data_IF_770421524013
#
_entry.id   IF_770421524013
#
_cell.length_a   1.000
_cell.length_b   1.000
_cell.length_c   1.000
_cell.angle_alpha   90.00
_cell.angle_beta   90.00
_cell.angle_gamma   90.00
#
_symmetry.space_group_name_H-M   'P 1'
#
loop_
_entity.id
_entity.type
_entity.pdbx_description
1 polymer ?
#
# COMPACT_ATOMS: atom_id res chain seq x y z
N UNK A 1 10.02 17.10 -4.70
CA UNK A 1 9.48 15.71 -4.15
C UNK A 1 10.04 14.30 -5.50
N UNK A 2 10.69 13.84 -4.83
CA UNK A 2 10.88 12.59 -5.48
C UNK A 2 9.61 12.31 -6.43
N UNK A 3 9.70 11.62 -8.05
CA UNK A 3 8.98 10.57 -8.11
C UNK A 3 8.38 9.66 -7.89
N UNK A 4 9.32 9.15 -6.83
CA UNK A 4 9.55 7.60 -5.84
C UNK A 4 8.63 7.75 -5.00
N UNK A 5 8.39 9.09 -4.43
CA UNK A 5 7.86 9.88 -3.53
C UNK A 5 5.95 9.67 -3.18
N UNK A 6 5.76 10.47 -5.09
CA UNK A 6 4.93 10.84 -5.02
C UNK A 6 4.27 9.50 -5.73
N UNK A 7 4.78 8.51 -6.50
CA UNK A 7 4.52 7.32 -6.66
C UNK A 7 3.88 6.17 -5.57
N UNK A 8 4.54 6.39 -4.72
CA UNK A 8 3.91 5.84 -3.17
C UNK A 8 2.86 6.20 -2.45
N UNK A 9 2.71 7.67 -2.56
CA UNK A 9 1.55 8.52 -2.04
C UNK A 9 0.21 7.93 -3.04
N UNK A 10 0.62 7.64 -4.37
CA UNK A 10 -0.09 7.62 -5.56
C UNK A 10 -0.96 6.34 -4.93
N UNK A 11 0.17 5.22 -5.01
CA UNK A 11 -0.13 3.88 -4.71
C UNK A 11 -0.93 3.34 -3.45
N UNK A 12 -0.39 4.03 -2.08
CA UNK A 12 -1.51 4.17 -1.28
C UNK A 12 -2.75 4.58 -1.01
N UNK A 13 -3.15 5.50 -2.06
CA UNK A 13 -4.49 6.33 -2.18
C UNK A 13 -4.99 5.25 -3.13
N UNK A 14 -4.04 4.90 -4.45
CA UNK A 14 -5.26 3.38 -5.04
C UNK A 14 -6.06 2.70 -4.42
N UNK A 15 -4.71 2.09 -3.25
CA UNK A 15 -5.22 0.79 -2.88
C UNK A 15 -6.48 0.94 -1.90
N UNK A 16 -6.29 2.47 -0.94
CA UNK A 16 -7.62 2.53 -0.22
C UNK A 16 -8.85 2.72 -1.13
N UNK A 17 -8.86 3.61 -1.96
CA UNK A 17 -10.14 3.38 -3.52
C UNK A 17 -10.42 1.42 -3.65
N UNK A 18 -9.33 0.70 -3.95
CA UNK A 18 -9.28 -0.40 -4.03
C UNK A 18 -10.17 -1.17 -3.04
N UNK A 19 -9.77 -0.93 -1.73
CA UNK A 19 -10.39 -1.57 -0.43
C UNK A 19 -11.74 -1.32 -0.19
N UNK A 20 -12.10 0.37 -0.24
CA UNK A 20 -13.30 0.97 -0.46
C UNK A 20 -14.67 0.36 -1.17
N UNK A 21 -14.28 0.11 -2.40
CA UNK A 21 -15.28 -0.58 -3.37
C UNK A 21 -15.18 -2.33 -3.03
N UNK A 22 -14.02 -2.84 -2.47
CA UNK A 22 -14.35 -4.54 -1.71
C UNK A 22 -14.95 -4.31 -0.85
N UNK A 23 -15.37 -3.42 0.15
CA UNK A 23 -15.80 -3.44 1.30
C UNK A 23 -17.22 -2.06 1.59
N UNK A 24 -17.75 -1.90 0.81
CA UNK A 24 -18.84 -0.49 0.69
C UNK A 24 -18.36 0.38 1.69
N UNK A 25 -17.03 0.80 1.00
CA UNK A 25 -17.16 2.34 0.94
C UNK A 25 -16.38 2.43 2.04
N UNK A 26 -15.89 1.19 3.05
CA UNK A 26 -14.88 1.17 4.71
C UNK A 26 -13.61 2.12 4.01
N UNK A 27 -13.22 2.97 5.03
CA UNK A 27 -11.73 3.47 4.48
C UNK A 27 -11.01 2.81 5.32
N UNK A 28 -9.43 2.63 5.52
CA UNK A 28 -8.51 1.94 6.10
C UNK A 28 -8.89 1.94 7.66
N UNK A 29 -8.70 1.01 8.25
CA UNK A 29 -8.04 1.41 10.14
C UNK A 29 -6.94 0.86 9.75
N UNK A 30 -6.34 0.95 11.58
CA UNK A 30 -4.88 0.12 12.01
C UNK A 30 -4.75 -0.75 11.47
N UNK A 31 -3.79 -1.98 11.06
CA UNK A 31 -4.02 -2.86 10.94
C UNK A 31 -4.16 -3.57 9.45
N UNK A 32 -5.26 -2.65 8.96
CA UNK A 32 -6.38 -3.08 7.40
C UNK A 32 -5.05 -3.86 6.78
N UNK A 33 -5.19 -4.89 5.80
CA UNK A 33 -4.54 -5.69 4.70
C UNK A 33 -4.56 -4.36 3.38
N UNK A 34 -3.13 -4.08 2.96
CA UNK A 34 -3.14 -2.91 1.92
C UNK A 34 -2.96 -4.06 0.72
N UNK A 35 -3.85 -3.27 -0.39
CA UNK A 35 -3.79 -4.28 -1.48
C UNK A 35 -2.85 -3.80 -2.29
N UNK A 36 -1.46 -3.50 -2.46
CA UNK A 36 -0.67 -3.09 -3.12
C UNK A 36 -0.46 -3.71 -4.57
N UNK A 37 -0.81 -5.15 -4.70
CA UNK A 37 -0.17 -5.67 -5.63
C UNK A 37 -1.55 -5.31 -6.79
N UNK A 38 -2.37 -4.85 -6.33
CA UNK A 38 -4.14 -4.57 -7.21
C UNK A 38 -4.11 -2.95 -7.18
N UNK A 39 -3.70 -2.16 -6.45
CA UNK A 39 -3.80 -0.58 -7.03
C UNK A 39 -2.49 -0.26 -7.89
N UNK A 40 -1.05 -1.51 -7.78
CA UNK A 40 -0.35 -1.36 -8.84
C UNK A 40 -0.59 -1.32 -10.37
N UNK A 41 -1.50 -2.24 -10.22
CA UNK A 41 -1.67 -2.58 -11.63
C UNK A 41 -3.35 -1.58 -12.12
N UNK A 42 -3.72 -1.06 -11.50
CA UNK A 42 -4.35 -0.21 -11.68
C UNK A 42 -3.84 1.48 -12.24
N UNK A 43 -2.42 1.42 -11.30
CA UNK A 43 -1.56 2.67 -12.07
C UNK A 43 -0.92 2.17 -13.17
N UNK A 44 -1.11 1.22 -13.88
CA UNK A 44 -0.29 0.83 -14.60
C UNK A 44 1.42 0.20 -14.37
N UNK A 45 1.70 0.08 -13.17
CA UNK A 45 2.51 -0.61 -12.43
C UNK A 45 2.67 -2.28 -12.61
N UNK A 46 3.24 -2.61 -13.36
CA UNK A 46 3.91 -4.68 -12.98
C UNK A 46 4.15 -4.60 -11.88
N UNK A 47 3.16 -5.62 -10.84
CA UNK A 47 3.92 -6.13 -9.77
C UNK A 47 5.23 -6.90 -9.89
N UNK A 48 5.70 -7.15 -10.86
CA UNK A 48 6.90 -7.60 -11.27
C UNK A 48 8.08 -7.46 -11.65
N UNK A 49 7.57 -6.08 -11.51
CA UNK A 49 8.68 -4.90 -12.23
C UNK A 49 9.39 -4.25 -10.82
N UNK A 50 10.80 -3.89 -11.18
CA UNK A 50 11.81 -3.24 -10.09
C UNK A 50 10.88 -1.79 -10.03
N UNK A 51 9.98 -0.98 -11.04
CA UNK A 51 9.24 0.04 -10.72
C UNK A 51 8.71 -0.02 -9.27
N UNK A 52 7.96 -1.41 -9.59
CA UNK A 52 6.75 -1.95 -8.07
C UNK A 52 8.06 -1.91 -6.73
N UNK A 53 8.82 -2.52 -7.19
CA UNK A 53 10.14 -2.57 -5.73
C UNK A 53 10.19 -1.57 -4.88
N UNK A 54 10.59 -0.59 -6.03
CA UNK A 54 11.26 0.81 -5.55
C UNK A 54 9.98 1.33 -4.86
N UNK A 55 8.77 1.25 -5.08
CA UNK A 55 7.68 2.25 -4.94
C UNK A 55 7.52 1.37 -3.07
N UNK A 56 7.32 0.39 -3.38
CA UNK A 56 7.08 -0.55 -2.00
C UNK A 56 8.03 -0.15 -0.89
N UNK A 57 9.31 -0.25 -1.26
CA UNK A 57 10.38 -0.24 -0.97
C UNK A 57 10.50 1.48 0.41
N UNK A 58 9.58 2.59 -0.96
CA UNK A 58 9.57 3.83 0.22
C UNK A 58 8.67 3.83 0.82
N UNK A 59 7.73 3.07 0.88
CA UNK A 59 6.44 3.03 1.92
C UNK A 59 6.24 2.24 2.83
N UNK A 60 7.60 1.19 2.52
CA UNK A 60 8.22 0.78 3.99
C UNK A 60 9.30 1.92 4.74
N UNK A 61 10.20 2.37 3.97
CA UNK A 61 11.02 3.24 4.23
C UNK A 61 10.18 4.24 5.11
N UNK A 62 9.56 5.11 4.71
CA UNK A 62 8.14 6.17 5.47
C UNK A 62 7.15 5.15 6.35
N UNK A 63 7.66 3.87 6.75
CA UNK A 63 6.79 3.24 8.13
C UNK A 63 5.30 3.18 7.63
N UNK A 64 4.99 3.57 6.63
CA UNK A 64 3.16 4.07 6.09
C UNK A 64 2.71 2.63 6.46
N UNK A 65 3.66 1.74 5.73
CA UNK A 65 3.00 0.36 5.54
C UNK A 65 3.91 -0.98 6.74
N UNK A 66 3.46 -2.21 6.87
CA UNK A 66 4.43 -3.11 7.46
C UNK A 66 4.23 -3.79 6.98
N UNK A 67 5.06 -5.14 7.18
CA UNK A 67 5.48 -6.55 6.59
C UNK A 67 4.41 -7.02 7.76
N UNK A 68 3.29 -8.28 7.26
CA UNK A 68 2.48 -9.09 8.01
C UNK A 68 3.45 -10.15 8.84
N UNK A 69 4.00 -10.21 9.74
CA UNK A 69 4.90 -11.76 10.06
C UNK A 69 3.97 -12.95 10.36
N UNK A 70 2.95 -12.77 10.31
CA UNK A 70 2.18 -13.89 11.00
C UNK A 70 1.84 -15.11 10.17
N UNK A 71 2.07 -16.20 11.17
CA UNK A 71 2.77 -17.39 10.47
C UNK A 71 1.43 -18.22 9.42
N UNK A 72 -0.02 -17.39 9.59
CA UNK A 72 -1.01 -17.60 8.48
C UNK A 72 -0.62 -17.54 7.17
N UNK A 73 0.58 -16.22 6.80
CA UNK A 73 0.68 -15.61 5.41
C UNK A 73 2.29 -16.60 5.27
N UNK A 74 2.41 -17.75 5.87
CA UNK A 74 4.22 -18.35 5.55
C UNK A 74 4.50 -18.76 4.16
N UNK A 75 3.50 -19.15 3.11
CA UNK A 75 3.69 -18.99 2.05
C UNK A 75 3.91 -18.27 0.81
N UNK A 76 5.17 -17.13 1.40
CA UNK A 76 5.43 -16.43 -0.23
C UNK A 76 4.39 -15.44 -0.59
N UNK A 77 3.24 -15.01 -0.17
CA UNK A 77 2.50 -14.19 -0.38
C UNK A 77 2.83 -12.83 0.59
N UNK A 78 3.23 -11.51 -0.06
CA UNK A 78 3.41 -11.05 0.46
C UNK A 78 2.22 -9.46 1.19
N UNK A 79 2.17 -9.97 2.52
CA UNK A 79 1.21 -9.06 3.40
C UNK A 79 1.36 -8.04 3.74
N UNK A 80 1.05 -6.68 3.50
CA UNK A 80 1.66 -5.75 4.09
C UNK A 80 -0.11 -5.21 4.84
N UNK A 81 -0.02 -4.70 6.26
CA UNK A 81 -1.42 -3.76 6.54
C UNK A 81 -0.22 -2.35 6.60
N UNK A 82 -1.64 -1.42 7.03
CA UNK A 82 -1.61 0.10 7.33
C UNK A 82 -0.92 -0.05 8.30
N UNK A 83 -0.43 1.10 8.47
CA UNK A 83 0.57 1.82 10.03
C UNK A 83 -0.64 3.25 9.98
N UNK A 84 -0.04 3.53 11.44
CA UNK A 84 -0.66 4.83 11.82
C UNK A 84 -0.19 5.89 11.04
N UNK A 85 1.15 5.62 10.36
CA UNK A 85 2.04 6.64 9.91
C UNK A 85 1.45 6.56 8.26
N UNK A 86 0.83 5.41 7.68
CA UNK A 86 0.15 5.21 6.67
C UNK A 86 -1.36 5.58 6.67
N UNK A 87 -1.64 5.81 7.66
CA UNK A 87 -2.80 6.71 7.65
C UNK A 87 -2.84 8.35 7.59
N UNK A 88 -2.33 9.07 8.31
CA UNK A 88 -1.73 10.25 8.59
C UNK A 88 -1.41 10.29 7.14
N UNK A 89 -0.58 9.87 6.36
CA UNK A 89 -0.29 9.81 4.92
C UNK A 89 -1.50 9.91 3.75
N UNK A 90 -2.29 9.78 4.02
CA UNK A 90 -3.49 9.26 3.11
C UNK A 90 -4.30 10.82 3.80
N UNK A 91 -4.42 10.90 5.01
CA UNK A 91 -5.50 12.44 5.48
C UNK A 91 -4.24 13.69 4.76
N UNK A 92 -3.36 13.87 4.91
CA UNK A 92 -2.37 14.83 4.29
C UNK A 92 -2.42 14.87 2.73
N UNK A 93 -2.84 13.76 2.04
CA UNK A 93 -3.07 13.75 0.64
C UNK A 93 -4.18 14.03 0.20
N UNK A 94 -4.74 13.98 1.21
CA UNK A 94 -6.07 14.32 0.55
C UNK A 94 -7.07 15.48 0.98
#
# INVERSE_FOLDING_TARGET
MDRTTEDARALLRAAQEIHAERHGSHTFTLGTHVPLEAAAQRMGISPDSFRYYDVVKELEYEAAVEWDTSARYARGNKHYVITKRGLDMLRESG
#
